data_IF_908402747729
#
_entry.id   IF_908402747729
#
_cell.length_a   1.000
_cell.length_b   1.000
_cell.length_c   1.000
_cell.angle_alpha   90.00
_cell.angle_beta   90.00
_cell.angle_gamma   90.00
#
_symmetry.space_group_name_H-M   'P 1'
#
loop_
_entity.id
_entity.type
_entity.pdbx_description
1 polymer ?
#
# COMPACT_ATOMS: atom_id res chain seq x y z
N UNK A 1 3.94 -39.37 -5.70
CA UNK A 1 4.00 -37.58 -5.49
C UNK A 1 3.09 -37.92 -5.13
N UNK A 2 3.11 -36.65 -3.79
CA UNK A 2 2.24 -36.32 -2.81
C UNK A 2 1.57 -34.82 -3.78
N UNK A 3 -0.06 -35.09 -3.04
CA UNK A 3 -1.14 -34.01 -3.43
C UNK A 3 -0.06 -32.75 -3.59
N UNK A 4 0.64 -32.76 -2.85
CA UNK A 4 1.00 -31.29 -2.36
C UNK A 4 1.79 -30.76 -3.31
N UNK A 5 2.63 -31.88 -3.99
CA UNK A 5 3.63 -31.40 -5.05
C UNK A 5 2.98 -31.35 -6.19
N UNK A 6 1.85 -31.96 -6.25
CA UNK A 6 0.82 -31.55 -7.48
C UNK A 6 0.23 -30.38 -7.62
N UNK A 7 -0.28 -30.03 -6.20
CA UNK A 7 -0.46 -28.43 -6.20
C UNK A 7 0.22 -27.29 -6.34
N UNK A 8 1.52 -27.30 -5.51
CA UNK A 8 2.52 -26.87 -5.92
C UNK A 8 3.14 -26.44 -6.92
N UNK A 9 3.03 -27.68 -8.01
CA UNK A 9 3.28 -27.63 -9.16
C UNK A 9 2.85 -26.88 -10.28
N UNK A 10 0.95 -27.03 -9.81
CA UNK A 10 -0.36 -26.46 -10.53
C UNK A 10 -0.34 -25.02 -10.28
N UNK A 11 0.51 -24.27 -9.65
CA UNK A 11 0.46 -23.15 -8.86
C UNK A 11 1.55 -22.29 -9.86
N UNK A 12 2.46 -23.22 -9.72
CA UNK A 12 3.93 -22.92 -10.70
C UNK A 12 3.67 -22.64 -11.91
N UNK A 13 2.80 -23.73 -12.43
CA UNK A 13 2.48 -23.60 -13.95
C UNK A 13 1.94 -22.39 -14.57
N UNK A 14 0.52 -22.22 -13.73
CA UNK A 14 0.10 -21.26 -13.80
C UNK A 14 0.76 -19.24 -13.60
N UNK A 15 1.11 -19.21 -12.39
CA UNK A 15 2.17 -17.82 -12.90
C UNK A 15 2.99 -18.11 -13.95
N UNK A 16 3.51 -19.29 -14.39
CA UNK A 16 4.49 -19.32 -16.04
C UNK A 16 3.44 -18.36 -16.89
N UNK A 17 1.92 -19.13 -17.15
CA UNK A 17 1.21 -18.84 -18.14
C UNK A 17 1.08 -17.26 -17.88
N UNK A 18 0.81 -17.02 -16.59
CA UNK A 18 0.63 -15.29 -16.74
C UNK A 18 2.04 -14.53 -16.67
N UNK A 19 2.77 -14.67 -16.07
CA UNK A 19 3.89 -14.34 -17.15
C UNK A 19 3.90 -13.78 -17.99
N UNK A 20 4.08 -15.08 -19.17
CA UNK A 20 4.31 -15.24 -20.47
C UNK A 20 3.25 -14.27 -21.44
N UNK A 21 1.89 -14.67 -20.53
CA UNK A 21 0.68 -13.72 -21.20
C UNK A 21 0.87 -12.06 -20.69
N UNK A 22 1.66 -11.52 -19.91
CA UNK A 22 1.94 -10.00 -19.73
C UNK A 22 3.23 -9.77 -20.57
N UNK A 23 4.52 -10.64 -20.56
CA UNK A 23 5.31 -10.65 -21.70
C UNK A 23 4.59 -10.35 -23.19
N UNK A 24 4.05 -10.83 -23.52
CA UNK A 24 3.11 -10.79 -24.56
C UNK A 24 2.61 -9.68 -25.11
N UNK A 25 1.55 -9.15 -24.01
CA UNK A 25 0.64 -8.34 -24.17
C UNK A 25 1.80 -7.17 -23.81
N UNK A 26 3.12 -6.79 -23.10
CA UNK A 26 3.77 -5.64 -23.09
C UNK A 26 4.44 -5.58 -24.75
N UNK A 27 4.99 -6.44 -25.41
CA UNK A 27 5.97 -7.08 -26.44
C UNK A 27 4.97 -6.35 -27.59
N UNK A 28 3.11 -6.93 -27.70
CA UNK A 28 2.75 -5.96 -28.56
C UNK A 28 2.63 -4.37 -28.70
N UNK A 29 1.94 -4.24 -27.00
CA UNK A 29 2.11 -2.41 -26.90
C UNK A 29 3.69 -2.27 -27.47
N UNK A 30 4.81 -2.47 -27.14
CA UNK A 30 5.98 -2.00 -27.51
C UNK A 30 6.16 -1.84 -28.86
N UNK A 31 5.63 -2.81 -29.98
CA UNK A 31 5.85 -2.95 -31.36
C UNK A 31 4.49 -2.42 -32.14
N UNK A 32 3.59 -2.18 -31.48
CA UNK A 32 3.07 -1.39 -32.17
C UNK A 32 2.78 0.07 -32.89
N UNK A 33 2.24 0.15 -33.80
CA UNK A 33 2.95 1.59 -34.63
C UNK A 33 1.81 2.78 -33.82
N UNK A 34 2.63 3.74 -33.45
CA UNK A 34 2.37 4.94 -32.52
C UNK A 34 1.40 5.61 -33.04
N UNK A 35 0.71 5.27 -34.65
CA UNK A 35 -0.91 5.88 -34.50
C UNK A 35 -1.85 5.12 -34.32
N UNK A 36 -1.19 3.61 -33.77
CA UNK A 36 -2.73 2.89 -33.08
C UNK A 36 -3.33 3.82 -31.63
N UNK A 37 -2.43 4.23 -30.69
CA UNK A 37 -2.89 5.28 -29.71
C UNK A 37 -3.43 6.07 -29.96
N UNK A 38 -3.42 6.91 -30.99
CA UNK A 38 -4.92 8.09 -31.01
C UNK A 38 -3.63 9.14 -30.32
N UNK A 39 -2.61 9.32 -30.04
CA UNK A 39 -2.41 10.49 -29.37
C UNK A 39 -1.40 11.50 -30.22
N UNK A 40 -1.74 12.60 -30.34
CA UNK A 40 -1.10 13.15 -31.10
C UNK A 40 0.53 13.88 -30.75
N UNK A 41 1.36 13.39 -31.18
CA UNK A 41 2.94 14.12 -30.66
C UNK A 41 3.52 12.75 -29.93
N UNK A 42 2.88 11.24 -29.89
CA UNK A 42 3.57 10.01 -29.24
C UNK A 42 4.57 9.66 -29.87
N UNK A 43 5.95 9.64 -28.79
CA UNK A 43 7.20 9.29 -29.24
C UNK A 43 7.50 7.81 -28.49
N UNK A 44 8.50 6.81 -29.96
CA UNK A 44 8.61 6.15 -29.61
C UNK A 44 9.16 5.81 -27.93
N UNK A 45 10.14 6.56 -27.23
CA UNK A 45 10.32 6.24 -26.03
C UNK A 45 9.36 6.74 -25.56
N UNK A 46 8.56 7.66 -25.12
CA UNK A 46 7.11 7.62 -24.44
C UNK A 46 5.99 6.03 -24.72
N UNK A 47 5.72 5.37 -26.01
CA UNK A 47 5.15 4.42 -26.54
C UNK A 47 5.68 3.15 -25.07
N UNK A 48 7.26 2.87 -25.59
CA UNK A 48 7.98 2.00 -25.12
C UNK A 48 7.60 2.09 -23.47
N UNK A 49 7.97 3.33 -22.75
CA UNK A 49 7.51 3.90 -21.12
C UNK A 49 6.00 3.16 -20.90
N UNK A 50 4.94 3.65 -21.84
CA UNK A 50 3.54 2.99 -21.27
C UNK A 50 3.89 1.68 -21.27
N UNK A 51 4.66 0.84 -22.23
CA UNK A 51 4.36 -0.65 -22.20
C UNK A 51 5.01 -0.87 -21.23
N UNK A 52 5.68 -0.60 -20.71
CA UNK A 52 6.47 -1.05 -19.21
C UNK A 52 6.14 -0.83 -18.19
N UNK A 53 5.14 0.45 -18.09
CA UNK A 53 3.93 1.06 -17.08
C UNK A 53 2.97 -0.38 -17.58
N UNK A 54 1.90 -0.83 -18.37
CA UNK A 54 1.82 -2.30 -18.27
C UNK A 54 2.15 -3.43 -17.74
N UNK A 55 3.13 -3.52 -18.41
CA UNK A 55 4.10 -4.83 -17.73
C UNK A 55 4.34 -4.53 -16.04
N UNK A 56 4.35 -3.57 -15.41
CA UNK A 56 4.45 -3.12 -13.82
C UNK A 56 3.51 -3.53 -12.99
N UNK A 57 1.76 -2.63 -13.77
CA UNK A 57 0.92 -2.79 -13.54
C UNK A 57 0.57 -4.75 -13.55
N UNK A 58 0.69 -5.01 -14.69
CA UNK A 58 -0.12 -6.29 -14.76
C UNK A 58 0.37 -7.56 -13.48
N UNK A 59 2.08 -7.13 -13.49
CA UNK A 59 2.82 -7.99 -12.73
C UNK A 59 2.59 -7.59 -11.26
N UNK A 60 2.27 -6.93 -11.10
CA UNK A 60 1.59 -6.29 -9.59
C UNK A 60 0.28 -6.59 -9.25
N UNK A 61 -0.56 -6.59 -10.40
CA UNK A 61 -1.63 -7.09 -10.46
C UNK A 61 -2.35 -8.54 -10.39
N UNK A 62 -1.56 -9.33 -11.04
CA UNK A 62 -1.22 -11.06 -11.29
C UNK A 62 -0.91 -11.55 -10.21
N UNK A 63 0.42 -10.92 -9.37
CA UNK A 63 1.32 -11.26 -8.72
C UNK A 63 1.91 -12.33 -9.27
N UNK A 64 2.26 -12.23 -10.58
CA UNK A 64 2.78 -13.49 -11.20
C UNK A 64 4.47 -13.50 -10.83
N UNK A 65 5.04 -12.57 -10.55
CA UNK A 65 6.93 -12.67 -9.75
C UNK A 65 6.57 -11.35 -8.80
N UNK A 66 7.56 -11.64 -7.61
CA UNK A 66 7.60 -11.08 -6.67
C UNK A 66 7.51 -9.93 -6.81
N UNK A 67 6.96 -8.51 -6.26
CA UNK A 67 6.96 -7.24 -6.71
C UNK A 67 8.08 -6.27 -6.85
N UNK A 68 9.63 -7.18 -5.64
CA UNK A 68 10.77 -6.58 -5.82
C UNK A 68 11.35 -6.68 -7.07
N UNK A 69 10.77 -7.89 -7.35
CA UNK A 69 11.52 -8.21 -8.71
C UNK A 69 11.06 -7.82 -9.84
N UNK A 70 9.44 -7.52 -10.22
CA UNK A 70 9.17 -6.79 -11.12
C UNK A 70 9.90 -5.47 -11.11
N UNK A 71 9.89 -4.66 -9.89
CA UNK A 71 10.94 -3.53 -9.79
C UNK A 71 12.13 -3.11 -10.14
N UNK A 72 12.68 -4.24 -10.26
CA UNK A 72 14.13 -4.51 -10.86
C UNK A 72 14.33 -4.83 -12.15
N UNK A 73 13.14 -5.85 -12.03
CA UNK A 73 13.19 -5.91 -13.91
C UNK A 73 12.70 -4.79 -14.91
N UNK A 74 11.99 -3.79 -14.23
CA UNK A 74 11.27 -2.45 -14.97
C UNK A 74 12.43 -1.66 -14.78
N UNK A 75 13.66 -1.22 -14.08
CA UNK A 75 14.90 -0.79 -13.97
C UNK A 75 15.76 -0.60 -14.86
N UNK A 76 15.93 -2.15 -14.87
CA UNK A 76 17.07 -2.63 -15.70
C UNK A 76 16.53 -2.82 -16.76
N UNK A 77 15.43 -2.92 -17.53
CA UNK A 77 15.04 -2.57 -18.90
C UNK A 77 14.51 -1.57 -19.06
N UNK A 78 14.39 -0.44 -18.64
CA UNK A 78 14.80 0.84 -18.52
C UNK A 78 15.90 1.52 -19.14
N UNK A 79 16.80 1.36 -18.01
CA UNK A 79 18.63 1.48 -18.35
C UNK A 79 18.96 0.41 -19.79
N UNK A 80 18.01 -0.51 -20.06
CA UNK A 80 19.23 -1.28 -21.08
C UNK A 80 18.39 -0.83 -22.29
N UNK A 81 17.39 -0.22 -22.63
CA UNK A 81 15.96 -0.04 -23.70
C UNK A 81 16.05 1.49 -23.84
N UNK A 82 15.64 2.56 -22.79
CA UNK A 82 15.45 3.73 -23.05
C UNK A 82 15.93 4.54 -22.78
N UNK A 83 17.26 4.05 -21.66
CA UNK A 83 18.71 5.14 -21.46
C UNK A 83 19.57 5.90 -22.47
N UNK A 84 20.21 6.85 -22.22
CA UNK A 84 21.47 7.40 -22.92
C UNK A 84 22.36 6.12 -22.90
N UNK A 85 22.77 5.45 -22.17
CA UNK A 85 23.51 4.38 -22.07
C UNK A 85 22.82 2.86 -22.76
N UNK A 86 21.81 2.72 -23.33
CA UNK A 86 20.86 1.67 -23.55
C UNK A 86 21.95 0.89 -24.60
N UNK A 87 21.70 -0.38 -25.21
CA UNK A 87 21.63 -0.66 -26.32
C UNK A 87 21.57 -0.70 -27.54
N UNK A 88 22.80 -0.48 -28.42
CA UNK A 88 22.65 0.22 -29.83
C UNK A 88 21.52 -0.07 -30.66
N UNK A 89 21.04 -1.46 -30.60
CA UNK A 89 19.88 -1.80 -31.20
C UNK A 89 18.64 -0.94 -30.61
N UNK A 90 18.49 0.08 -29.46
CA UNK A 90 17.34 0.31 -29.08
C UNK A 90 17.33 1.80 -29.19
N UNK A 91 18.82 2.43 -29.97
CA UNK A 91 18.91 3.56 -30.19
C UNK A 91 18.18 3.59 -31.46
N UNK A 92 17.53 5.48 -31.20
CA UNK A 92 17.18 5.98 -32.56
C UNK A 92 17.38 7.10 -32.53
N UNK A 93 17.15 7.48 -33.84
CA UNK A 93 17.05 9.31 -34.23
C UNK A 93 15.55 10.02 -34.73
N UNK A 94 15.81 10.97 -34.36
CA UNK A 94 14.72 11.79 -35.05
C UNK A 94 13.45 12.05 -34.04
N UNK A 95 12.48 13.06 -34.71
CA UNK A 95 11.67 13.95 -33.48
C UNK A 95 10.69 12.97 -33.32
N UNK A 96 10.31 11.57 -33.91
CA UNK A 96 9.52 10.86 -33.64
C UNK A 96 9.79 9.64 -32.77
N UNK A 97 11.42 9.40 -32.33
CA UNK A 97 11.82 8.87 -31.98
C UNK A 97 11.85 8.77 -30.39
N UNK A 98 11.84 10.39 -30.19
CA UNK A 98 12.03 11.12 -28.91
C UNK A 98 13.45 11.07 -28.21
N UNK A 99 13.50 11.75 -26.81
CA UNK A 99 14.27 11.69 -26.17
C UNK A 99 14.65 10.52 -25.14
N UNK A 100 16.55 10.25 -25.39
CA UNK A 100 16.38 8.97 -24.20
C UNK A 100 16.81 9.46 -22.28
N UNK A 101 16.03 8.45 -22.18
CA UNK A 101 16.25 9.06 -20.14
C UNK A 101 17.60 9.47 -20.34
N UNK A 102 18.25 9.75 -18.98
CA UNK A 102 19.45 9.96 -18.35
C UNK A 102 19.33 8.96 -17.84
N UNK A 103 20.35 7.88 -17.53
CA UNK A 103 20.67 6.93 -17.19
C UNK A 103 21.03 6.57 -15.64
N UNK A 104 21.62 8.32 -15.03
CA UNK A 104 21.61 8.71 -13.91
C UNK A 104 20.84 8.95 -13.26
N UNK A 105 19.28 9.18 -14.23
CA UNK A 105 18.26 9.74 -13.53
C UNK A 105 17.13 8.49 -13.13
N UNK A 106 17.56 7.56 -13.96
CA UNK A 106 16.68 6.28 -13.39
C UNK A 106 17.45 5.63 -12.65
N UNK A 107 18.70 5.93 -12.32
CA UNK A 107 19.47 4.52 -11.24
C UNK A 107 19.08 5.61 -10.24
N UNK A 108 18.72 7.50 -10.27
CA UNK A 108 19.11 8.30 -8.98
C UNK A 108 17.47 7.95 -8.12
N UNK A 109 16.29 7.52 -8.72
CA UNK A 109 15.29 6.65 -7.65
C UNK A 109 15.35 5.61 -7.00
N UNK A 110 16.49 5.00 -6.74
CA UNK A 110 16.95 4.23 -5.76
C UNK A 110 17.40 5.02 -4.26
N UNK A 111 17.73 6.36 -4.75
CA UNK A 111 18.00 7.31 -3.26
C UNK A 111 17.06 8.14 -3.61
N UNK A 112 15.63 7.98 -3.85
CA UNK A 112 15.03 8.94 -3.84
C UNK A 112 14.66 9.47 -2.30
N UNK A 113 14.60 10.88 -1.79
CA UNK A 113 14.18 11.13 -0.30
C UNK A 113 12.78 10.34 0.05
N UNK A 114 11.87 9.93 -1.14
CA UNK A 114 10.40 9.28 -0.47
C UNK A 114 10.93 8.38 0.06
N UNK A 115 11.53 7.55 -0.84
CA UNK A 115 12.02 6.15 -0.21
C UNK A 115 12.85 6.24 1.30
N UNK A 116 13.75 7.05 1.65
CA UNK A 116 14.38 7.56 2.86
C UNK A 116 13.20 7.61 3.68
N UNK A 117 12.36 8.24 3.61
CA UNK A 117 11.00 8.40 4.63
C UNK A 117 10.55 7.35 5.01
N UNK A 118 9.77 6.51 4.05
CA UNK A 118 9.52 5.31 3.88
C UNK A 118 10.11 4.26 4.81
N UNK A 119 11.69 4.08 4.73
CA UNK A 119 12.55 3.43 5.48
C UNK A 119 12.65 3.56 6.70
N UNK A 120 12.64 5.19 7.21
CA UNK A 120 12.30 5.64 8.55
C UNK A 120 11.23 5.54 8.71
N UNK A 121 9.76 5.49 8.16
CA UNK A 121 9.05 4.71 8.54
C UNK A 121 8.44 3.25 9.56
N UNK A 122 9.11 2.88 8.17
CA UNK A 122 9.37 0.75 8.72
C UNK A 122 10.02 0.93 9.63
N UNK A 123 11.20 1.36 10.07
CA UNK A 123 12.02 0.79 11.16
C UNK A 123 11.00 1.29 12.22
N UNK A 124 10.29 2.93 12.44
CA UNK A 124 9.41 2.92 13.60
C UNK A 124 8.33 1.90 13.57
N UNK A 125 7.90 1.71 12.84
CA UNK A 125 6.70 0.94 12.63
C UNK A 125 7.21 -0.70 13.10
N UNK A 126 8.24 -1.17 12.89
CA UNK A 126 8.91 -2.41 13.61
C UNK A 126 9.45 -2.49 15.11
N UNK A 127 9.87 -1.08 15.41
CA UNK A 127 9.96 -0.63 16.48
C UNK A 127 8.72 -1.06 17.54
N UNK A 128 8.06 -0.02 17.21
CA UNK A 128 6.79 -0.10 17.79
C UNK A 128 5.90 -1.59 18.28
N UNK A 129 6.03 -2.25 17.17
CA UNK A 129 5.74 -3.73 17.11
C UNK A 129 6.56 -4.80 18.77
N UNK A 130 7.33 -4.15 18.27
CA UNK A 130 8.93 -4.78 19.09
C UNK A 130 8.45 -4.64 21.00
N UNK A 131 8.25 -3.55 20.30
CA UNK A 131 8.34 -2.61 22.04
C UNK A 131 6.94 -2.98 23.11
N UNK A 132 5.97 -3.17 21.71
CA UNK A 132 4.73 -3.98 22.18
C UNK A 132 3.49 -2.21 22.39
N UNK A 133 4.35 -1.50 22.38
CA UNK A 133 3.37 0.14 22.17
C UNK A 133 1.64 0.24 21.24
N UNK A 134 2.29 -0.60 19.60
CA UNK A 134 0.79 -1.07 18.76
C UNK A 134 -0.11 -1.63 20.05
N UNK A 135 0.18 -2.91 20.83
CA UNK A 135 -1.02 -3.77 21.86
C UNK A 135 -1.21 -2.59 22.91
N UNK A 136 -0.20 -1.69 23.04
CA UNK A 136 -1.07 -0.93 24.71
C UNK A 136 -1.39 0.29 23.63
N UNK A 137 -1.87 0.61 22.75
CA UNK A 137 -2.77 2.00 22.01
C UNK A 137 -3.99 0.87 21.58
N UNK A 138 -3.77 -0.06 20.88
CA UNK A 138 -5.17 -0.19 20.60
C UNK A 138 -5.78 -0.83 22.11
N UNK A 139 -5.25 -1.23 22.73
CA UNK A 139 -6.08 -1.58 24.29
C UNK A 139 -6.33 -0.13 24.67
N UNK A 140 -5.95 0.70 24.70
CA UNK A 140 -6.54 2.06 25.45
C UNK A 140 -7.39 2.95 24.73
N UNK A 141 -7.04 2.50 23.48
CA UNK A 141 -8.16 3.48 22.47
C UNK A 141 -9.10 2.64 21.98
N UNK A 142 -9.70 1.39 22.15
CA UNK A 142 -10.67 0.68 22.28
C UNK A 142 -11.56 0.77 22.95
N UNK A 143 -11.10 1.17 24.32
CA UNK A 143 -12.02 0.73 25.68
C UNK A 143 -13.36 1.98 25.58
N UNK A 144 -12.83 3.02 25.34
CA UNK A 144 -14.21 4.39 25.28
C UNK A 144 -15.20 3.90 24.24
N UNK A 145 -14.86 2.93 22.99
CA UNK A 145 -16.04 2.48 22.57
C UNK A 145 -17.35 1.55 23.31
N UNK A 146 -16.52 0.82 24.45
CA UNK A 146 -17.64 0.09 24.85
C UNK A 146 -18.03 -0.91 24.57
N UNK A 147 -19.42 -1.79 24.70
CA UNK A 147 -19.17 -3.60 24.32
C UNK A 147 -20.16 -3.36 23.29
N UNK A 148 -21.12 -1.95 23.16
CA UNK A 148 -21.93 -2.15 21.90
C UNK A 148 -21.09 -2.54 20.26
N UNK A 149 -21.66 -3.84 19.27
CA UNK A 149 -21.35 -3.75 18.32
C UNK A 149 -21.44 -3.06 17.48
N UNK A 150 -21.82 -2.00 17.32
CA UNK A 150 -21.53 -1.04 16.60
C UNK A 150 -20.60 -0.10 16.47
N UNK A 151 -20.25 -0.05 17.79
CA UNK A 151 -19.50 1.19 18.29
C UNK A 151 -18.18 0.25 18.84
N UNK A 152 -18.19 -0.80 18.47
CA UNK A 152 -16.56 -1.84 18.95
C UNK A 152 -16.43 -1.40 16.94
N UNK A 153 -17.23 -1.83 16.61
CA UNK A 153 -16.77 -1.87 15.01
C UNK A 153 -16.40 -0.07 14.10
N UNK A 154 -17.00 0.55 15.48
CA UNK A 154 -16.11 1.86 14.48
C UNK A 154 -14.63 2.60 15.55
N UNK A 155 -14.85 1.55 16.91
CA UNK A 155 -13.13 1.50 17.31
C UNK A 155 -12.35 0.82 16.89
N UNK A 156 -12.62 -0.22 15.94
CA UNK A 156 -11.84 -1.13 15.52
C UNK A 156 -11.22 -0.07 13.68
N UNK A 157 -12.20 0.62 13.25
CA UNK A 157 -12.01 1.34 11.90
C UNK A 157 -11.12 2.75 12.63
N UNK A 158 -11.82 3.34 13.44
CA UNK A 158 -11.06 4.34 14.14
C UNK A 158 -9.66 4.23 14.30
N UNK A 159 -9.18 3.27 15.23
CA UNK A 159 -8.24 2.74 15.60
C UNK A 159 -6.93 2.56 14.37
N UNK A 160 -7.76 1.85 14.12
CA UNK A 160 -6.83 1.27 12.52
C UNK A 160 -6.74 2.18 11.26
N UNK A 161 -7.39 3.08 11.13
CA UNK A 161 -7.16 4.49 10.29
C UNK A 161 -6.11 5.11 11.25
N UNK A 162 -6.15 5.58 12.48
CA UNK A 162 -4.93 6.21 12.84
C UNK A 162 -4.06 5.44 12.87
N UNK A 163 -3.40 3.95 13.10
CA UNK A 163 -2.64 3.13 13.42
C UNK A 163 -1.59 3.49 11.57
N UNK A 164 -3.22 3.37 10.56
CA UNK A 164 -2.40 3.36 9.19
C UNK A 164 -1.83 4.69 8.83
N UNK A 165 -1.97 5.82 9.59
CA UNK A 165 -1.36 7.00 8.93
C UNK A 165 -0.33 7.20 9.69
N UNK A 166 0.73 5.84 10.15
CA UNK A 166 2.39 6.23 10.18
C UNK A 166 2.51 5.27 10.04
N UNK A 167 2.18 3.82 9.98
CA UNK A 167 2.39 2.46 9.76
C UNK A 167 1.82 2.20 8.36
N UNK A 168 2.59 1.37 7.74
CA UNK A 168 2.05 0.72 6.42
C UNK A 168 0.70 0.15 6.42
N UNK A 169 -0.03 0.19 5.93
CA UNK A 169 -1.26 -0.29 5.55
C UNK A 169 -1.42 -2.02 5.70
N UNK A 170 -0.77 -2.72 5.68
CA UNK A 170 -0.42 -4.10 5.19
C UNK A 170 -0.05 -4.68 7.20
N UNK A 171 1.42 -3.67 7.61
CA UNK A 171 1.41 -3.91 8.89
C UNK A 171 -0.03 -3.76 9.31
N UNK A 172 -0.49 -2.92 9.29
CA UNK A 172 -1.57 -1.87 10.22
C UNK A 172 -2.46 -3.43 10.32
N UNK A 173 -3.00 -3.97 9.04
CA UNK A 173 -4.31 -4.50 9.07
C UNK A 173 -3.60 -5.85 9.34
N UNK A 174 -2.54 -6.41 9.67
CA UNK A 174 -1.99 -7.73 9.50
C UNK A 174 -1.84 -7.87 11.56
N UNK A 175 -1.09 -6.61 12.49
CA UNK A 175 -1.78 -6.67 13.48
C UNK A 175 -3.07 -6.17 14.06
N UNK A 176 -4.08 -5.80 13.15
CA UNK A 176 -5.39 -5.31 13.77
C UNK A 176 -6.25 -6.73 13.73
N UNK A 177 -5.70 -7.72 12.55
CA UNK A 177 -6.36 -8.47 12.12
C UNK A 177 -6.23 -9.79 13.68
N UNK A 178 -5.15 -9.52 14.57
CA UNK A 178 -4.83 -10.59 15.46
C UNK A 178 -5.60 -9.82 16.40
N UNK A 179 -6.12 -8.77 16.92
CA UNK A 179 -6.85 -7.94 18.34
C UNK A 179 -8.38 -8.89 17.54
N UNK A 180 -8.84 -9.18 16.78
CA UNK A 180 -9.71 -9.74 16.47
C UNK A 180 -10.34 -11.09 16.53
N UNK A 181 -8.92 -11.90 16.46
CA UNK A 181 -9.30 -13.32 16.90
C UNK A 181 -10.22 -13.49 17.76
N UNK A 182 -10.04 -13.19 19.41
CA UNK A 182 -10.62 -12.96 20.64
C UNK A 182 -12.08 -12.84 20.47
N UNK A 183 -12.33 -11.37 19.85
CA UNK A 183 -13.37 -10.78 19.30
C UNK A 183 -14.46 -11.84 18.70
N UNK A 184 -13.98 -12.78 17.33
CA UNK A 184 -14.56 -13.53 16.35
C UNK A 184 -14.99 -14.50 17.70
N UNK A 185 -14.50 -15.21 19.18
CA UNK A 185 -14.67 -16.41 19.39
C UNK A 185 -16.44 -15.81 20.34
N UNK A 186 -16.07 -14.59 20.43
CA UNK A 186 -17.60 -13.77 20.98
C UNK A 186 -18.84 -13.56 19.80
N UNK A 187 -18.48 -14.22 18.47
CA UNK A 187 -19.59 -14.14 17.11
C UNK A 187 -19.53 -15.00 17.02
N UNK A 188 -21.30 -15.26 16.12
CA UNK A 188 -21.53 -16.62 15.58
C UNK A 188 -20.50 -17.23 14.57
N UNK A 189 -19.83 -18.51 14.05
CA UNK A 189 -19.08 -18.29 13.12
C UNK A 189 -19.23 -18.23 11.53
N UNK A 190 -20.45 -17.78 11.46
CA UNK A 190 -20.89 -17.72 9.78
C UNK A 190 -22.14 -16.16 10.17
N UNK A 191 -21.66 -15.53 11.12
CA UNK A 191 -22.62 -14.05 11.38
C UNK A 191 -21.58 -12.81 10.79
N UNK A 192 -22.42 -12.40 9.79
CA UNK A 192 -22.44 -11.31 9.24
C UNK A 192 -21.53 -10.20 10.06
N UNK A 193 -21.38 -10.40 11.07
CA UNK A 193 -20.19 -9.64 12.03
C UNK A 193 -19.56 -9.72 12.02
N UNK A 194 -18.77 -11.04 12.05
CA UNK A 194 -17.22 -11.14 11.40
C UNK A 194 -16.77 -10.80 10.05
N UNK A 195 -17.22 -10.92 9.18
CA UNK A 195 -17.13 -10.24 8.21
C UNK A 195 -17.33 -9.09 8.27
N UNK A 196 -18.60 -7.99 8.96
CA UNK A 196 -18.04 -6.80 8.85
C UNK A 196 -16.81 -5.88 9.69
N UNK A 197 -16.43 -6.40 10.96
CA UNK A 197 -15.35 -6.61 11.40
C UNK A 197 -13.88 -6.71 10.87
N UNK A 198 -13.57 -8.13 9.70
CA UNK A 198 -12.92 -8.51 8.67
C UNK A 198 -12.79 -7.28 7.49
N UNK A 199 -13.80 -7.14 7.07
CA UNK A 199 -13.85 -5.87 6.59
C UNK A 199 -13.53 -4.74 6.59
N UNK A 200 -13.69 -4.17 7.92
CA UNK A 200 -13.47 -2.84 8.62
C UNK A 200 -12.08 -2.47 8.59
N UNK A 201 -11.08 -3.55 8.66
CA UNK A 201 -9.56 -3.52 9.02
C UNK A 201 -9.30 -2.99 7.39
N UNK A 202 -9.39 -3.58 6.47
CA UNK A 202 -8.38 -3.07 5.42
C UNK A 202 -8.95 -2.00 4.67
N UNK A 203 -10.44 -1.68 5.11
CA UNK A 203 -10.95 -0.66 4.85
C UNK A 203 -10.47 0.57 5.42
N UNK A 204 -10.25 0.34 6.71
CA UNK A 204 -9.88 1.24 7.42
C UNK A 204 -8.43 1.55 7.25
N UNK A 205 -7.18 0.51 7.25
CA UNK A 205 -6.40 0.95 6.75
C UNK A 205 -5.80 1.54 5.89
N UNK A 206 -6.27 1.31 4.92
CA UNK A 206 -6.28 2.14 3.23
C UNK A 206 -7.14 3.83 3.33
N UNK A 207 -7.83 4.01 4.37
CA UNK A 207 -7.82 5.18 3.55
C UNK A 207 -7.57 5.97 4.71
N UNK A 208 -7.28 5.22 6.25
CA UNK A 208 -6.63 5.84 7.15
C UNK A 208 -4.76 6.91 6.61
N UNK A 209 -4.27 5.58 5.85
CA UNK A 209 -2.75 5.87 5.28
C UNK A 209 -3.26 6.73 3.95
N UNK A 210 -4.22 7.74 3.58
CA UNK A 210 -4.21 9.00 3.00
C UNK A 210 -4.04 10.05 3.53
N UNK A 211 -4.23 9.86 5.51
CA UNK A 211 -4.75 10.81 5.68
C UNK A 211 -3.00 11.62 6.05
N UNK A 212 -1.87 10.86 6.17
CA UNK A 212 -0.47 11.50 6.21
C UNK A 212 0.35 11.01 4.72
N UNK A 213 1.36 12.26 4.26
CA UNK A 213 2.33 11.65 3.24
C UNK A 213 2.94 10.49 3.65
N UNK A 214 3.31 10.03 4.79
CA UNK A 214 4.32 8.67 5.30
C UNK A 214 2.99 7.22 5.13
N UNK A 215 1.67 7.76 5.43
CA UNK A 215 0.76 6.94 5.44
C UNK A 215 1.15 5.53 4.13
N UNK A 216 0.70 6.33 2.98
CA UNK A 216 0.76 5.35 1.81
C UNK A 216 1.65 5.89 0.66
N UNK A 217 2.87 4.92 -0.18
CA UNK A 217 3.74 5.61 -1.30
C UNK A 217 3.00 6.29 -2.13
N UNK A 218 1.42 6.13 -2.46
CA UNK A 218 1.12 7.03 -3.75
C UNK A 218 1.02 8.51 -3.24
N UNK A 219 0.79 9.08 -1.68
CA UNK A 219 0.86 10.50 -1.14
C UNK A 219 1.89 11.23 -1.34
N UNK A 220 3.25 10.08 -1.21
CA UNK A 220 4.41 10.86 -0.44
C UNK A 220 4.66 11.49 -2.23
N UNK A 221 4.08 10.36 -3.62
CA UNK A 221 4.92 10.28 -4.76
C UNK A 221 3.72 12.05 -5.29
N UNK A 222 2.75 11.87 -4.78
CA UNK A 222 1.69 12.92 -4.98
C UNK A 222 1.92 13.90 -4.54
N UNK A 223 3.06 14.29 -3.30
CA UNK A 223 3.43 15.56 -3.20
C UNK A 223 4.18 16.20 -3.71
N UNK A 224 5.05 15.11 -3.67
CA UNK A 224 6.38 15.64 -4.64
C UNK A 224 5.91 15.87 -6.22
N UNK A 225 4.99 15.09 -6.94
CA UNK A 225 5.07 16.10 -8.00
C UNK A 225 3.58 17.07 -7.77
N UNK A 226 3.05 17.74 -6.63
CA UNK A 226 2.95 18.53 -6.49
C UNK A 226 3.57 19.89 -6.40
N UNK A 227 4.48 19.45 -5.46
CA UNK A 227 5.74 20.95 -5.56
C UNK A 227 6.68 20.74 -6.41
N UNK A 228 7.12 20.09 -7.00
CA UNK A 228 8.24 19.73 -8.22
C UNK A 228 7.27 20.47 -9.38
N UNK A 229 6.73 19.62 -10.12
CA UNK A 229 6.00 20.32 -11.09
C UNK A 229 4.79 21.34 -11.03
N UNK A 230 4.33 21.69 -9.59
CA UNK A 230 3.26 23.24 -10.14
C UNK A 230 3.60 24.04 -8.79
N UNK A 231 4.78 23.72 -8.49
CA UNK A 231 5.11 24.70 -7.71
C UNK A 231 4.43 25.23 -6.43
N UNK A 232 3.64 23.89 -5.93
CA UNK A 232 2.53 24.50 -4.73
C UNK A 232 3.73 24.97 -3.31
N UNK A 233 4.57 24.01 -3.18
CA UNK A 233 4.91 23.71 -1.78
C UNK A 233 4.36 23.70 -0.46
N UNK A 234 3.99 22.43 -0.33
CA UNK A 234 2.78 21.80 0.13
C UNK A 234 3.40 21.09 1.14
N UNK A 235 3.40 21.57 2.82
CA UNK A 235 4.24 20.73 3.74
C UNK A 235 3.36 19.90 4.31
N UNK A 236 3.80 18.79 4.82
CA UNK A 236 3.57 17.56 6.01
C UNK A 236 2.15 18.23 5.83
N UNK A 237 2.37 19.49 7.38
CA UNK A 237 1.34 19.76 8.08
C UNK A 237 -0.22 20.17 6.93
N UNK A 238 0.29 20.89 6.31
CA UNK A 238 -1.16 21.40 4.96
C UNK A 238 -1.60 19.85 4.21
N UNK A 239 -0.96 18.91 4.14
CA UNK A 239 -1.17 17.66 3.37
C UNK A 239 -2.24 17.25 4.42
N UNK A 240 -1.96 17.54 5.38
CA UNK A 240 -2.85 16.63 6.60
C UNK A 240 -4.03 17.45 7.22
N UNK A 241 -3.98 18.90 7.22
CA UNK A 241 -5.43 20.14 7.10
C UNK A 241 -5.90 19.49 5.62
N UNK A 242 -6.10 18.84 5.07
CA UNK A 242 -7.04 18.43 4.05
C UNK A 242 -7.17 17.24 4.56
N UNK A 243 -6.56 16.23 4.47
CA UNK A 243 -6.70 15.03 3.75
C UNK A 243 -7.39 14.46 5.45
N UNK A 244 -7.04 14.47 6.45
CA UNK A 244 -7.03 14.05 7.75
C UNK A 244 -8.49 14.64 8.01
N UNK A 245 -9.57 15.65 7.78
CA UNK A 245 -10.82 15.36 7.86
C UNK A 245 -11.72 15.07 6.88
N UNK A 246 -10.99 14.95 5.90
CA UNK A 246 -11.71 14.26 4.72
C UNK A 246 -11.22 12.19 5.47
N UNK A 247 -10.48 12.38 5.62
CA UNK A 247 -10.21 10.79 6.04
C UNK A 247 -11.40 10.14 7.59
N UNK A 248 -11.39 11.34 7.98
CA UNK A 248 -12.43 11.49 9.07
C UNK A 248 -14.40 10.69 8.89
N UNK A 249 -14.67 11.66 7.65
CA UNK A 249 -15.68 11.86 6.97
C UNK A 249 -15.47 10.23 6.61
N UNK A 250 -14.82 9.41 5.21
CA UNK A 250 -14.64 8.37 4.85
C UNK A 250 -14.58 7.60 5.80
N UNK A 251 -14.32 7.57 6.74
CA UNK A 251 -13.95 6.30 7.89
C UNK A 251 -15.55 5.93 8.41
N UNK A 252 -16.63 7.43 8.69
CA UNK A 252 -17.76 7.16 9.15
C UNK A 252 -18.61 7.02 8.15
N UNK A 253 -18.65 7.37 6.87
CA UNK A 253 -19.24 6.74 5.64
C UNK A 253 -19.00 5.21 6.09
N UNK A 254 -18.19 4.98 5.55
CA UNK A 254 -17.49 3.37 5.49
C UNK A 254 -17.99 2.57 6.56
N UNK A 255 -17.97 2.76 8.27
CA UNK A 255 -19.04 2.74 9.12
C UNK A 255 -20.45 2.12 8.99
N UNK A 256 -20.92 3.11 8.63
CA UNK A 256 -22.34 3.40 8.41
C UNK A 256 -22.32 2.32 6.68
N UNK A 257 -22.04 2.37 6.30
CA UNK A 257 -22.21 1.12 4.80
C UNK A 257 -22.16 -0.37 5.31
N UNK A 258 -20.85 0.08 6.23
CA UNK A 258 -20.18 -1.80 6.51
C UNK A 258 -21.82 -2.58 7.72
N UNK A 259 -22.25 -1.24 8.40
CA UNK A 259 -23.52 -1.85 9.67
C UNK A 259 -24.46 -1.98 8.20
N UNK A 260 -24.97 -1.51 7.14
CA UNK A 260 -25.76 -1.38 6.69
C UNK A 260 -25.89 -2.91 5.57
N UNK A 261 -24.78 -3.16 4.98
CA UNK A 261 -24.38 -4.68 4.41
C UNK A 261 -23.84 -5.56 5.10
N UNK A 262 -23.40 -5.61 6.04
CA UNK A 262 -23.23 -6.90 7.17
C UNK A 262 -23.77 -6.68 8.54
N UNK A 263 -25.20 -6.26 8.83
CA UNK A 263 -25.41 -5.79 10.67
C UNK A 263 -25.18 -6.75 11.43
N UNK A 264 -24.98 -6.48 12.43
CA UNK A 264 -24.39 -7.61 13.55
C UNK A 264 -25.91 -7.96 14.44
N UNK A 265 -25.78 -9.40 14.49
CA UNK A 265 -26.88 -10.06 14.71
C UNK A 265 -26.98 -9.76 16.79
N UNK A 266 -25.89 -9.22 17.06
CA UNK A 266 -26.19 -9.66 18.58
C UNK A 266 -25.74 -8.22 19.31
N UNK A 267 -26.42 -7.36 19.99
CA UNK A 267 -26.16 -6.02 20.26
C UNK A 267 -24.87 -5.45 21.04
N UNK A 268 -24.47 -6.71 21.77
CA UNK A 268 -23.14 -6.37 22.85
C UNK A 268 -22.15 -7.47 22.28
N UNK A 269 -20.56 -7.12 21.99
CA UNK A 269 -19.86 -7.51 22.30
C UNK A 269 -19.01 -7.74 23.45
N UNK A 270 -18.07 -8.84 24.14
CA UNK A 270 -17.49 -8.51 25.02
C UNK A 270 -15.72 -8.36 24.54
N UNK A 271 -15.51 -7.14 24.75
CA UNK A 271 -13.98 -6.96 24.52
C UNK A 271 -13.11 -7.66 25.29
N UNK A 272 -12.40 -8.82 25.16
CA UNK A 272 -11.06 -9.65 26.15
C UNK A 272 -9.86 -9.33 25.38
N UNK A 273 -9.54 -8.06 25.46
CA UNK A 273 -8.19 -8.17 24.42
C UNK A 273 -7.05 -8.37 25.21
N UNK A 274 -6.42 -9.39 24.77
CA UNK A 274 -5.46 -10.28 25.39
C UNK A 274 -4.28 -9.77 24.82
N UNK A 275 -3.00 -9.31 25.59
CA UNK A 275 -1.83 -8.94 24.98
C UNK A 275 -0.51 -8.62 26.22
N UNK A 276 0.41 -8.93 26.35
CA UNK A 276 1.44 -8.93 27.04
C UNK A 276 1.73 -7.18 26.90
N UNK A 277 1.59 -5.94 27.73
CA UNK A 277 1.66 -5.00 27.63
C UNK A 277 3.14 -5.37 28.33
N UNK A 278 4.29 -4.67 28.10
CA UNK A 278 5.81 -4.32 28.16
C UNK A 278 6.25 -3.38 28.49
N UNK A 279 5.90 -2.75 30.11
CA UNK A 279 6.25 -1.07 30.45
C UNK A 279 7.57 -0.71 30.38
N UNK A 280 7.87 -1.28 29.74
CA UNK A 280 10.01 -1.04 29.64
C UNK A 280 10.34 0.22 29.16
N UNK A 281 11.67 0.43 29.64
CA UNK A 281 11.94 1.98 29.35
C UNK A 281 12.08 1.89 27.15
N UNK A 282 12.72 0.54 26.87
CA UNK A 282 12.27 0.52 25.48
C UNK A 282 11.04 0.67 24.94
N UNK A 283 9.87 0.75 25.42
CA UNK A 283 8.59 1.14 24.60
C UNK A 283 8.43 3.19 24.77
N UNK A 284 9.15 3.28 26.20
CA UNK A 284 9.66 5.05 26.31
C UNK A 284 10.16 5.62 25.40
N UNK A 285 11.31 4.75 24.75
CA UNK A 285 12.25 5.21 23.90
C UNK A 285 11.22 5.37 22.65
N UNK A 286 10.81 4.04 22.30
CA UNK A 286 10.09 4.02 20.79
C UNK A 286 9.07 5.29 20.71
N UNK A 287 8.22 5.50 22.14
CA UNK A 287 7.36 6.28 22.21
C UNK A 287 7.82 7.52 21.77
N UNK A 288 8.93 8.27 22.67
CA UNK A 288 9.43 9.55 22.21
C UNK A 288 9.81 9.99 21.05
N UNK A 289 10.57 8.78 20.25
CA UNK A 289 10.89 8.66 19.16
C UNK A 289 10.10 9.32 17.86
N UNK A 290 8.72 8.29 18.40
CA UNK A 290 7.80 8.89 17.56
C UNK A 290 7.24 10.11 17.25
N UNK A 291 7.15 10.76 18.98
CA UNK A 291 6.58 12.11 18.74
C UNK A 291 7.50 13.05 18.10
N UNK A 292 8.47 12.90 18.23
CA UNK A 292 9.86 13.61 17.88
C UNK A 292 9.97 13.82 16.18
N UNK A 293 9.91 12.90 15.42
CA UNK A 293 9.50 12.51 14.06
C UNK A 293 8.90 12.63 13.43
N UNK A 294 7.29 12.47 14.05
CA UNK A 294 5.99 13.28 13.76
C UNK A 294 5.97 14.82 13.96
#
# INVERSE_FOLDING_TARGET
MSEENVLSNKIEMKKVWQLLGIVAVTAIIWNLPITCFGIEGLTVIQQRVIAIFVFATLSWLFEAIPSWATSLAIISVMCLTLSDNSIACFKGEGEAFGELLKSKDIMATFANPVIMLFLGGFILAIAATKSGLDVLLAKNLIRPFGNKSENVLLGFLLITGVFSMFVSNTATAAMMLTFLTPVFAALPANGKGRIALTMSIPIAANIGGMATPIGTPPNAIALQALNEQLHLNISFGQWMSFMFPLVIIILFISWRLILKFFPFTQKTIELKIEGHVSHGWRMWVVCITFIVTI
#
